data_IF_335951171686
#
_entry.id   IF_335951171686
#
_cell.length_a   1.000
_cell.length_b   1.000
_cell.length_c   1.000
_cell.angle_alpha   90.00
_cell.angle_beta   90.00
_cell.angle_gamma   90.00
#
_symmetry.space_group_name_H-M   'P 1'
#
loop_
_entity.id
_entity.type
_entity.pdbx_description
1 polymer ?
#
# COMPACT_ATOMS: atom_id res chain seq x y z
N UNK A 1 18.98 -1.09 5.33
CA UNK A 1 17.96 -1.92 6.42
C UNK A 1 16.74 -1.77 6.02
N UNK A 2 15.90 -2.87 5.98
CA UNK A 2 14.51 -2.77 5.17
C UNK A 2 13.70 -1.74 6.38
N UNK A 3 13.15 -0.93 6.01
CA UNK A 3 12.27 0.20 6.66
C UNK A 3 10.72 -0.18 6.70
N UNK A 4 9.89 -0.10 8.12
CA UNK A 4 9.10 -0.53 8.20
C UNK A 4 8.29 1.07 8.10
N UNK A 5 7.11 1.44 7.59
CA UNK A 5 6.00 2.26 8.04
C UNK A 5 4.77 1.87 8.31
N UNK A 6 4.05 2.77 8.84
CA UNK A 6 2.53 2.47 8.68
C UNK A 6 1.97 4.13 7.90
N UNK A 7 1.33 3.77 6.87
CA UNK A 7 0.72 5.00 6.58
C UNK A 7 -0.91 5.12 7.21
N UNK A 8 -1.51 6.27 7.27
CA UNK A 8 -3.50 6.34 7.13
C UNK A 8 -3.77 7.49 6.11
N UNK A 9 -4.71 6.82 5.68
CA UNK A 9 -5.05 8.39 4.44
C UNK A 9 -6.33 8.07 4.50
N UNK A 10 -7.30 9.02 4.41
CA UNK A 10 -9.04 9.59 4.60
C UNK A 10 -9.59 8.98 3.40
N UNK A 11 -10.45 8.03 3.34
CA UNK A 11 -10.89 7.41 2.18
C UNK A 11 -12.31 8.80 2.59
N UNK A 12 -12.48 8.99 0.93
CA UNK A 12 -13.78 9.78 0.57
C UNK A 12 -15.08 8.67 1.05
N UNK A 13 -15.78 9.51 1.86
CA UNK A 13 -17.17 9.06 1.75
C UNK A 13 -18.32 8.85 0.52
N UNK A 14 -18.32 7.17 0.77
CA UNK A 14 -18.76 6.66 -0.34
C UNK A 14 -17.96 5.68 -1.27
N UNK A 15 -16.46 5.95 -1.38
CA UNK A 15 -16.01 5.17 -2.28
C UNK A 15 -15.03 4.15 -1.46
N UNK A 16 -15.51 3.68 -0.42
CA UNK A 16 -15.22 2.31 -0.04
C UNK A 16 -15.60 0.94 -0.88
N UNK A 17 -16.31 1.04 -1.25
CA UNK A 17 -16.55 -0.23 -1.77
C UNK A 17 -16.10 -0.10 -3.32
N UNK A 18 -15.66 1.27 -3.61
CA UNK A 18 -14.95 1.33 -5.23
C UNK A 18 -13.46 0.64 -5.03
N UNK A 19 -13.03 1.26 -3.77
CA UNK A 19 -11.34 0.74 -2.98
C UNK A 19 -11.33 -0.60 -2.65
N UNK A 20 -12.58 -1.33 -2.55
CA UNK A 20 -12.56 -2.91 -1.92
C UNK A 20 -12.67 -3.72 -3.15
N UNK A 21 -13.43 -3.47 -4.36
CA UNK A 21 -13.00 -3.71 -5.34
C UNK A 21 -11.61 -3.64 -6.17
N UNK A 22 -11.05 -2.57 -5.87
CA UNK A 22 -10.09 -2.22 -6.41
C UNK A 22 -8.76 -2.99 -5.72
N UNK A 23 -8.78 -3.38 -4.24
CA UNK A 23 -7.90 -4.21 -3.48
C UNK A 23 -8.38 -5.70 -4.09
N UNK A 24 -9.63 -5.84 -4.69
CA UNK A 24 -9.67 -7.22 -5.37
C UNK A 24 -8.82 -7.73 -6.49
N UNK A 25 -8.80 -6.97 -6.90
CA UNK A 25 -8.55 -7.02 -8.64
C UNK A 25 -7.38 -6.99 -8.53
N UNK A 26 -6.39 -6.46 -7.57
CA UNK A 26 -5.02 -6.50 -7.35
C UNK A 26 -4.64 -7.53 -6.94
N UNK A 27 -5.57 -8.46 -6.42
CA UNK A 27 -4.86 -9.63 -6.00
C UNK A 27 -5.53 -10.73 -6.70
N UNK A 28 -6.54 -10.20 -7.83
CA UNK A 28 -6.57 -11.10 -8.73
C UNK A 28 -5.36 -11.30 -9.85
N UNK A 29 -4.67 -10.13 -9.60
CA UNK A 29 -4.20 -9.68 -10.98
C UNK A 29 -2.00 -9.44 -10.06
N UNK A 30 -2.24 -10.93 -9.25
CA UNK A 30 -1.01 -10.38 -8.05
C UNK A 30 0.30 -10.64 -8.88
N UNK A 31 0.49 -11.58 -9.73
CA UNK A 31 1.53 -11.53 -10.57
C UNK A 31 1.94 -9.98 -11.10
N UNK A 32 1.19 -9.39 -11.69
CA UNK A 32 1.61 -7.87 -12.30
C UNK A 32 2.26 -7.14 -10.72
N UNK A 33 1.44 -7.38 -9.42
CA UNK A 33 1.93 -6.68 -8.38
C UNK A 33 3.00 -7.35 -7.95
N UNK A 34 3.62 -8.23 -7.92
CA UNK A 34 4.96 -9.08 -7.37
C UNK A 34 6.02 -8.55 -8.44
N UNK A 35 5.89 -8.40 -9.85
CA UNK A 35 6.25 -7.67 -10.71
C UNK A 35 6.95 -5.96 -10.37
N UNK A 36 5.83 -5.20 -9.49
CA UNK A 36 6.07 -4.35 -9.28
C UNK A 36 7.00 -3.70 -7.71
N UNK A 37 6.70 -4.93 -6.65
CA UNK A 37 7.14 -5.06 -5.81
C UNK A 37 8.63 -5.72 -5.70
N UNK A 38 8.80 -6.27 -6.73
CA UNK A 38 10.14 -6.46 -7.06
C UNK A 38 11.07 -5.33 -7.43
N UNK A 39 10.42 -4.33 -8.36
CA UNK A 39 11.29 -3.41 -9.04
C UNK A 39 11.59 -2.23 -8.08
N UNK A 40 10.23 -1.69 -7.22
CA UNK A 40 10.35 -1.15 -6.19
C UNK A 40 11.17 -1.39 -4.85
N UNK A 41 11.25 -2.93 -4.53
CA UNK A 41 12.17 -2.89 -3.49
C UNK A 41 10.88 -3.45 -2.48
N UNK A 42 9.78 -3.88 -2.26
CA UNK A 42 8.86 -4.14 -1.18
C UNK A 42 8.91 -5.55 -1.17
N UNK A 43 9.32 -5.72 0.41
CA UNK A 43 8.96 -6.91 0.35
C UNK A 43 8.03 -7.51 1.21
N UNK A 44 6.88 -6.38 1.59
CA UNK A 44 6.03 -7.03 2.01
C UNK A 44 5.10 -5.54 1.88
N UNK A 45 3.61 -6.00 1.56
CA UNK A 45 2.68 -4.64 2.12
C UNK A 45 1.29 -5.39 2.97
N UNK A 46 0.60 -4.83 3.46
CA UNK A 46 -0.48 -5.16 4.00
C UNK A 46 -1.52 -3.58 4.29
N UNK A 47 -3.10 -3.95 3.54
CA UNK A 47 -3.60 -3.02 3.59
C UNK A 47 -4.72 -3.45 4.08
N UNK A 48 -5.07 -2.23 5.07
CA UNK A 48 -6.49 -2.37 5.93
C UNK A 48 -7.11 -0.94 5.82
N UNK A 49 -9.10 -1.49 6.24
CA UNK A 49 -9.40 -0.25 6.12
C UNK A 49 -9.64 0.13 7.68
N UNK A 50 -9.48 1.45 7.96
CA UNK A 50 -9.91 1.37 9.48
C UNK A 50 -11.30 1.81 9.64
N UNK A 51 -12.24 2.01 10.34
CA UNK A 51 -13.36 2.05 10.60
C UNK A 51 -13.62 2.94 11.93
N UNK A 52 -13.45 4.45 12.02
CA UNK A 52 -14.18 5.50 13.35
C UNK A 52 -15.05 6.02 13.33
N UNK A 53 -15.46 6.76 14.14
CA UNK A 53 -16.60 7.66 14.03
C UNK A 53 -16.50 9.39 13.56
N UNK A 54 -15.26 9.03 13.41
CA UNK A 54 -15.14 10.35 12.40
C UNK A 54 -14.69 10.16 10.94
N UNK A 55 -14.61 8.43 10.70
CA UNK A 55 -14.26 8.15 9.37
C UNK A 55 -13.85 7.16 8.80
N UNK A 56 -13.64 6.63 7.80
CA UNK A 56 -13.36 5.51 7.27
C UNK A 56 -11.75 5.56 6.67
N UNK A 57 -10.61 4.85 6.73
CA UNK A 57 -8.83 5.52 6.65
C UNK A 57 -8.76 4.06 6.01
N UNK A 58 -8.41 4.20 4.93
CA UNK A 58 -7.05 3.41 4.21
C UNK A 58 -5.45 3.44 4.96
N UNK A 59 -5.61 1.94 5.78
CA UNK A 59 -4.05 2.24 6.70
C UNK A 59 -3.17 0.77 5.81
N UNK A 60 -1.98 1.68 5.63
CA UNK A 60 -1.11 1.04 4.66
C UNK A 60 0.06 0.48 5.48
N UNK A 61 0.75 -0.95 5.68
CA UNK A 61 1.84 -1.16 6.51
C UNK A 61 2.58 -1.48 5.38
N UNK A 62 3.71 -1.08 5.08
CA UNK A 62 4.55 -1.15 4.30
C UNK A 62 6.02 -1.30 4.46
N UNK A 63 6.53 -2.80 3.89
CA UNK A 63 8.03 -3.10 4.64
C UNK A 63 8.86 -2.84 3.15
N UNK A 64 9.94 -2.35 3.37
CA UNK A 64 10.82 -2.22 1.96
C UNK A 64 12.16 -2.38 2.14
N UNK A 65 13.12 -2.72 1.47
CA UNK A 65 14.45 -2.22 1.62
C UNK A 65 15.22 -0.91 1.71
N UNK A 66 14.32 0.43 1.43
CA UNK A 66 14.51 1.75 1.43
C UNK A 66 12.97 2.39 1.02
N UNK A 67 12.35 2.81 2.04
CA UNK A 67 11.04 3.31 1.50
C UNK A 67 10.98 4.42 0.71
N UNK A 68 11.71 5.35 0.85
CA UNK A 68 11.62 6.75 -0.11
C UNK A 68 11.93 5.88 -1.70
N UNK A 69 13.08 5.41 -1.32
CA UNK A 69 13.57 4.20 -3.08
C UNK A 69 12.64 4.47 -3.63
N UNK A 70 11.26 3.30 -2.99
CA UNK A 70 10.28 2.59 -3.23
C UNK A 70 9.02 3.62 -3.76
N UNK A 71 8.80 4.75 -2.97
CA UNK A 71 7.96 5.93 -3.22
C UNK A 71 8.20 6.42 -4.82
N UNK A 72 9.76 6.72 -4.92
CA UNK A 72 10.32 7.38 -6.45
C UNK A 72 9.91 6.22 -7.30
N UNK A 73 10.10 5.03 -6.86
CA UNK A 73 10.23 3.97 -8.21
C UNK A 73 9.06 3.68 -8.67
N UNK A 74 7.45 3.96 -7.54
CA UNK A 74 6.49 4.10 -7.67
C UNK A 74 5.59 5.12 -8.61
N UNK A 75 6.15 6.34 -8.03
CA UNK A 75 6.12 7.26 -9.10
C UNK A 75 6.25 7.49 -10.24
N UNK A 76 7.14 6.65 -10.43
CA UNK A 76 8.25 6.60 -11.98
C UNK A 76 7.81 5.65 -12.73
N UNK A 77 6.86 4.76 -11.99
CA UNK A 77 6.83 3.30 -12.34
C UNK A 77 6.27 3.39 -13.98
N UNK A 78 6.71 2.36 -14.85
CA UNK A 78 5.71 2.17 -16.00
C UNK A 78 4.70 0.95 -16.29
N UNK A 79 4.57 0.61 -15.18
CA UNK A 79 3.65 -0.55 -15.23
C UNK A 79 2.12 -0.50 -15.10
N UNK A 80 1.47 -0.65 -16.07
CA UNK A 80 -0.19 -0.15 -16.26
C UNK A 80 -0.82 -0.68 -14.60
N UNK A 81 -0.33 -1.11 -13.75
CA UNK A 81 -0.75 -1.44 -12.73
C UNK A 81 -0.79 -0.50 -11.71
N UNK A 82 0.42 0.18 -11.73
CA UNK A 82 0.79 1.37 -10.93
C UNK A 82 -0.12 2.68 -11.18
N UNK A 83 0.06 2.67 -12.01
CA UNK A 83 -1.07 3.98 -13.20
C UNK A 83 -2.35 3.76 -12.66
N UNK A 84 -2.67 2.61 -12.93
CA UNK A 84 -4.42 2.30 -12.33
C UNK A 84 -4.53 2.96 -10.84
N UNK A 85 -3.47 2.02 -10.41
CA UNK A 85 -3.26 2.32 -8.56
C UNK A 85 -3.62 3.76 -8.31
N UNK A 86 -2.29 4.46 -8.46
CA UNK A 86 -2.21 5.87 -8.65
C UNK A 86 -3.67 6.49 -8.94
N UNK A 87 -4.40 6.36 -10.36
CA UNK A 87 -5.52 6.62 -10.68
C UNK A 87 -6.65 6.58 -10.20
N UNK A 88 -6.93 5.21 -9.10
CA UNK A 88 -7.87 4.77 -8.25
C UNK A 88 -7.31 5.43 -7.10
N UNK A 89 -6.47 5.42 -6.00
CA UNK A 89 -6.23 6.15 -5.23
C UNK A 89 -6.47 7.74 -5.44
N UNK A 90 -6.37 8.59 -6.63
CA UNK A 90 -6.81 9.70 -6.58
C UNK A 90 -8.44 9.52 -6.66
N UNK A 91 -9.22 8.87 -7.49
CA UNK A 91 -10.81 8.82 -6.95
C UNK A 91 -11.15 8.71 -5.66
N UNK A 92 -10.46 7.51 -4.37
CA UNK A 92 -10.88 7.40 -3.63
C UNK A 92 -10.68 8.11 -2.54
N UNK A 93 -9.67 8.84 -2.14
CA UNK A 93 -8.76 9.01 -1.46
C UNK A 93 -9.49 10.28 -1.23
N UNK A 94 -9.63 11.25 0.03
CA UNK A 94 -9.91 13.08 0.11
C UNK A 94 -8.91 13.74 -0.54
N UNK A 95 -7.29 13.37 -0.21
CA UNK A 95 -6.29 14.40 -0.71
C UNK A 95 -4.96 13.22 -0.70
N UNK A 96 -4.96 12.68 -0.47
CA UNK A 96 -3.84 11.34 -0.07
C UNK A 96 -2.60 11.81 0.40
N UNK A 97 -3.03 12.78 1.80
CA UNK A 97 -2.32 12.65 2.76
C UNK A 97 -2.30 11.74 4.27
N UNK A 98 -1.21 11.55 4.32
CA UNK A 98 -0.76 10.40 5.21
C UNK A 98 -1.42 11.54 6.39
N UNK A 99 -2.41 11.06 7.23
CA UNK A 99 -2.99 12.09 8.81
C UNK A 99 -2.14 10.79 9.77
N UNK A 100 -1.37 10.15 9.53
CA UNK A 100 -0.75 9.57 10.13
C UNK A 100 0.17 9.54 11.09
N UNK A 101 0.06 9.27 12.34
CA UNK A 101 1.64 9.79 13.51
C UNK A 101 2.19 8.83 14.04
N UNK A 102 2.87 7.60 13.18
CA UNK A 102 3.45 6.42 13.85
C UNK A 102 4.45 6.51 14.41
N UNK A 103 5.62 5.84 15.28
CA UNK A 103 6.52 5.58 15.88
C UNK A 103 6.69 4.23 15.45
N UNK A 104 7.99 3.93 15.05
CA UNK A 104 7.95 2.16 15.10
C UNK A 104 8.89 1.40 16.14
N UNK A 105 8.17 1.13 17.10
CA UNK A 105 8.40 0.73 18.06
C UNK A 105 9.66 -0.49 18.21
N UNK A 106 9.48 -1.34 16.83
CA UNK A 106 10.12 -2.86 17.02
C UNK A 106 9.41 -3.32 15.47
N UNK A 107 9.83 -3.78 15.00
CA UNK A 107 10.19 -4.58 13.12
C UNK A 107 11.02 -5.83 13.39
N UNK A 108 10.57 -6.96 13.36
CA UNK A 108 11.39 -7.74 13.34
C UNK A 108 11.07 -9.19 11.88
N UNK A 109 11.62 -9.78 11.03
CA UNK A 109 11.30 -10.80 10.05
C UNK A 109 11.76 -11.56 10.16
N UNK A 110 11.02 -12.75 10.21
CA UNK A 110 10.75 -14.14 10.35
C UNK A 110 11.89 -14.79 8.59
N UNK A 111 13.60 -14.80 8.73
CA UNK A 111 13.99 -14.84 7.61
C UNK A 111 13.39 -16.26 6.97
N UNK A 112 12.93 -17.20 7.68
CA UNK A 112 12.36 -18.39 6.44
C UNK A 112 10.71 -17.65 6.50
N UNK A 113 10.37 -16.52 5.89
CA UNK A 113 8.94 -16.30 5.40
C UNK A 113 9.05 -16.44 4.01
N UNK A 114 8.34 -17.35 3.31
CA UNK A 114 8.40 -17.73 2.08
C UNK A 114 7.35 -16.20 1.66
N UNK A 115 7.79 -15.84 0.40
CA UNK A 115 6.80 -15.07 -0.39
C UNK A 115 5.57 -15.57 -1.01
N UNK A 116 5.33 -16.81 -1.02
CA UNK A 116 4.43 -17.82 -1.22
C UNK A 116 2.90 -17.91 -0.72
N UNK A 117 2.63 -16.87 -0.58
CA UNK A 117 1.12 -16.40 0.28
C UNK A 117 0.61 -15.33 -0.60
N UNK A 118 -0.76 -16.01 -1.00
CA UNK A 118 -1.50 -15.54 -1.54
C UNK A 118 -2.61 -16.30 -0.88
#
# INVERSE_FOLDING_TARGET
>A
MPEAILTKQEVEPGKVDRLREWMAELRDREDEVMETFTDEGINAETVFLEHTDDGTYLVTYLDADDVVSAFEAFEDSLHDIDHEHQSVMDEVLVDGTDVGKYEPLSHLVNPERSNDGA
#
